data_IF_227706792653
#
_entry.id   IF_227706792653
#
_cell.length_a   1.000
_cell.length_b   1.000
_cell.length_c   1.000
_cell.angle_alpha   90.00
_cell.angle_beta   90.00
_cell.angle_gamma   90.00
#
_symmetry.space_group_name_H-M   'P 1'
#
loop_
_entity.id
_entity.type
_entity.pdbx_description
1 polymer ?
#
# COMPACT_ATOMS: atom_id res chain seq x y z
N UNK A 1 -14.21 23.14 -5.04
CA UNK A 1 -14.52 22.49 -3.14
C UNK A 1 -13.57 21.34 -3.05
N UNK A 2 -14.14 20.09 -3.68
CA UNK A 2 -13.67 19.22 -3.20
C UNK A 2 -11.92 18.74 -3.29
N UNK A 3 -11.36 19.47 -4.81
CA UNK A 3 -9.99 19.25 -4.59
C UNK A 3 -8.68 20.23 -3.70
N UNK A 4 -9.79 21.06 -3.22
CA UNK A 4 -8.99 22.49 -2.09
C UNK A 4 -8.96 21.22 -0.95
N UNK A 5 -10.15 20.61 -0.14
CA UNK A 5 -10.32 19.78 0.87
C UNK A 5 -9.54 18.74 0.44
N UNK A 6 -9.62 17.98 -0.43
CA UNK A 6 -8.45 16.78 -0.53
C UNK A 6 -6.71 17.25 -0.48
N UNK A 7 -6.40 18.20 -1.13
CA UNK A 7 -5.26 19.00 -0.54
C UNK A 7 -5.04 18.71 0.57
N UNK A 8 -5.83 19.48 0.97
CA UNK A 8 -5.48 19.51 3.00
C UNK A 8 -5.94 18.39 3.34
N UNK A 9 -6.19 17.49 3.23
CA UNK A 9 -6.41 16.39 3.61
C UNK A 9 -5.43 15.05 3.49
N UNK A 10 -5.15 15.10 2.37
CA UNK A 10 -3.66 14.39 2.17
C UNK A 10 -2.16 15.21 2.67
N UNK A 11 -2.41 16.28 2.63
CA UNK A 11 -1.22 17.61 3.57
C UNK A 11 -0.22 17.24 4.88
N UNK A 12 -1.37 16.08 6.07
CA UNK A 12 -0.64 15.21 6.91
C UNK A 12 -0.78 14.27 6.12
N UNK A 13 0.27 13.26 6.60
CA UNK A 13 0.66 11.67 5.82
C UNK A 13 -0.22 11.20 6.72
N UNK A 14 -1.55 9.99 6.31
CA UNK A 14 -2.52 9.12 6.52
C UNK A 14 -1.51 7.96 6.83
N UNK A 15 -2.69 7.55 8.08
CA UNK A 15 -2.32 5.82 8.18
C UNK A 15 -2.35 5.13 6.98
N UNK A 16 -0.79 4.68 7.24
CA UNK A 16 -0.62 3.92 5.86
C UNK A 16 -0.66 2.73 6.57
N UNK A 17 -1.09 1.58 5.69
CA UNK A 17 -1.08 0.09 5.62
C UNK A 17 -0.17 -0.77 5.54
N UNK A 18 1.23 0.17 5.92
CA UNK A 18 2.69 -0.37 6.01
C UNK A 18 2.70 -1.30 7.62
N UNK A 19 2.22 -0.34 8.27
CA UNK A 19 2.45 -0.66 9.76
C UNK A 19 1.18 -1.98 10.24
N UNK A 20 0.56 -2.20 9.18
CA UNK A 20 -0.94 -3.02 9.67
C UNK A 20 -0.38 -4.83 9.87
N UNK A 21 -0.70 -5.51 10.58
CA UNK A 21 -0.32 -7.07 11.00
C UNK A 21 -0.46 -7.69 9.54
N UNK A 22 -1.45 -7.64 8.50
CA UNK A 22 -1.49 -7.75 7.28
C UNK A 22 -0.32 -7.71 6.35
N UNK A 23 0.48 -6.96 6.02
CA UNK A 23 1.70 -6.64 5.81
C UNK A 23 2.83 -7.42 5.96
N UNK A 24 3.17 -7.42 7.61
CA UNK A 24 3.99 -7.60 8.70
C UNK A 24 4.46 -9.02 9.02
N UNK A 25 2.85 -9.86 9.42
CA UNK A 25 2.73 -11.18 9.85
C UNK A 25 1.63 -11.92 8.87
N UNK A 26 1.33 -11.44 7.75
CA UNK A 26 0.28 -12.47 7.13
C UNK A 26 0.58 -12.60 6.05
N UNK A 27 1.81 -12.04 5.71
CA UNK A 27 2.55 -11.69 3.94
C UNK A 27 1.24 -11.40 3.09
N UNK A 28 0.87 -10.42 3.37
CA UNK A 28 -0.26 -9.88 2.28
C UNK A 28 0.42 -8.78 1.17
N UNK A 29 0.26 -8.89 0.61
CA UNK A 29 0.54 -7.58 -0.46
C UNK A 29 -0.67 -6.56 -0.49
N UNK A 30 -0.42 -4.75 -0.41
CA UNK A 30 -1.59 -3.79 -0.41
C UNK A 30 -1.24 -3.31 -1.72
N UNK A 31 -2.36 -3.36 -2.42
CA UNK A 31 -2.31 -2.44 -3.85
C UNK A 31 -2.77 -1.11 -3.77
N UNK A 32 -2.44 -0.22 -3.77
CA UNK A 32 -3.82 0.86 -4.16
C UNK A 32 -3.13 1.47 -5.84
N UNK A 33 -4.26 1.49 -6.88
CA UNK A 33 -4.22 1.83 -7.80
C UNK A 33 -4.65 3.73 -7.64
N UNK A 34 -4.54 4.17 -9.29
CA UNK A 34 -4.60 5.61 -8.99
C UNK A 34 -6.03 6.21 -9.16
N UNK A 35 -7.02 5.38 -8.75
CA UNK A 35 -8.56 5.79 -8.79
C UNK A 35 -8.69 5.91 -7.39
N UNK A 36 -7.55 5.23 -6.16
CA UNK A 36 -7.42 5.20 -5.15
C UNK A 36 -8.28 3.66 -4.29
N UNK A 37 -8.85 3.08 -5.08
CA UNK A 37 -9.45 1.59 -4.79
C UNK A 37 -7.84 1.01 -4.15
N UNK A 38 -8.34 0.07 -3.41
CA UNK A 38 -7.30 -0.36 -2.71
C UNK A 38 -7.54 -2.31 -3.12
N UNK A 39 -6.71 -3.09 -3.14
CA UNK A 39 -6.94 -4.48 -2.94
C UNK A 39 -5.47 -4.98 -1.79
N UNK A 40 -6.02 -6.09 -1.23
CA UNK A 40 -5.49 -7.09 -0.66
C UNK A 40 -4.92 -8.20 -1.29
N UNK A 41 -3.73 -8.87 -1.40
CA UNK A 41 -3.16 -9.84 -2.37
C UNK A 41 -2.57 -10.34 -1.89
N UNK A 42 -2.71 -11.78 -1.80
CA UNK A 42 -1.95 -12.88 -0.39
C UNK A 42 -0.21 -12.76 -1.06
N UNK A 43 0.61 -12.93 -1.09
CA UNK A 43 2.30 -13.53 -0.98
C UNK A 43 2.46 -14.78 -1.75
N UNK A 44 2.85 -14.76 -2.83
CA UNK A 44 3.27 -16.35 -3.65
C UNK A 44 2.08 -16.56 -4.42
N UNK A 45 0.90 -15.72 -5.11
CA UNK A 45 0.18 -15.56 -6.32
C UNK A 45 0.76 -14.99 -7.19
N UNK A 46 0.10 -15.62 -8.18
CA UNK A 46 0.78 -15.18 -9.88
C UNK A 46 0.87 -13.28 -10.03
N UNK A 47 -0.81 -12.79 -9.61
CA UNK A 47 -0.96 -11.54 -9.52
C UNK A 47 0.58 -10.79 -8.49
N UNK A 48 0.74 -11.28 -7.04
CA UNK A 48 1.89 -10.71 -6.36
C UNK A 48 2.99 -11.02 -6.97
N UNK A 49 3.27 -11.55 -7.81
CA UNK A 49 4.40 -11.39 -8.28
C UNK A 49 4.43 -10.95 -9.86
N UNK A 50 3.52 -10.59 -10.20
CA UNK A 50 3.55 -9.73 -11.31
C UNK A 50 4.04 -8.33 -10.87
N UNK A 51 2.76 -7.92 -9.69
CA UNK A 51 3.38 -6.39 -9.19
C UNK A 51 4.69 -6.44 -8.76
N UNK A 52 5.41 -7.32 -7.72
CA UNK A 52 6.60 -7.13 -7.16
C UNK A 52 7.20 -7.10 -8.63
N UNK A 53 7.54 -7.61 -9.81
CA UNK A 53 7.82 -7.61 -10.79
C UNK A 53 8.09 -6.36 -11.32
N UNK A 54 6.54 -5.83 -11.62
CA UNK A 54 6.36 -4.57 -12.32
C UNK A 54 7.35 -3.12 -12.07
N UNK A 55 8.54 -2.60 -12.87
CA UNK A 55 8.70 -1.75 -12.57
C UNK A 55 8.68 -0.05 -12.10
N UNK A 56 7.42 0.19 -13.10
CA UNK A 56 6.96 1.14 -12.83
C UNK A 56 5.94 1.47 -11.52
N UNK A 57 5.63 0.33 -10.97
CA UNK A 57 5.23 0.40 -9.81
C UNK A 57 5.82 0.87 -8.47
N UNK A 58 5.75 2.18 -7.71
CA UNK A 58 6.16 2.04 -6.67
C UNK A 58 5.98 1.36 -5.01
N UNK A 59 6.52 0.71 -5.00
CA UNK A 59 6.94 -0.42 -3.86
C UNK A 59 7.08 -0.04 -2.98
N UNK A 60 6.69 -0.08 -1.70
CA UNK A 60 7.41 0.16 0.10
C UNK A 60 6.95 -0.92 0.27
N UNK A 61 8.30 -1.21 1.46
CA UNK A 61 8.35 -2.80 2.44
C UNK A 61 7.42 -2.07 3.53
N UNK A 62 6.98 -2.88 4.16
CA UNK A 62 6.07 -3.51 5.65
C UNK A 62 7.22 -2.35 6.46
N UNK A 63 5.97 -1.91 7.44
CA UNK A 63 7.29 -1.23 9.03
C UNK A 63 7.88 -2.40 9.54
N UNK A 64 9.09 -2.36 9.92
CA UNK A 64 9.86 -3.04 10.69
C UNK A 64 9.30 -3.26 12.16
N UNK A 65 9.09 -3.75 13.10
CA UNK A 65 9.05 -3.34 14.80
C UNK A 65 10.42 -2.89 14.59
N UNK A 66 10.63 -1.69 15.49
CA UNK A 66 11.72 -1.93 16.12
C UNK A 66 11.57 -3.07 17.74
N UNK A 67 11.79 -3.79 17.58
CA UNK A 67 12.37 -4.92 18.99
C UNK A 67 13.67 -4.54 19.38
#
# INVERSE_FOLDING_TARGET
EMATARKAFFSKGQACFRASPLTKRYAWGIHSNSEGKIALIAAGTDEYEKLINDPNLKKYKAMKSKR
#
